data_IF_061300367056
#
_entry.id   IF_061300367056
#
_cell.length_a   1.000
_cell.length_b   1.000
_cell.length_c   1.000
_cell.angle_alpha   90.00
_cell.angle_beta   90.00
_cell.angle_gamma   90.00
#
_symmetry.space_group_name_H-M   'P 1'
#
loop_
_entity.id
_entity.type
_entity.pdbx_description
1 polymer ?
#
# COMPACT_ATOMS: atom_id res chain seq x y z
N UNK A 1 37.15 19.79 1.70
CA UNK A 1 38.82 19.36 0.42
C UNK A 1 38.26 19.03 -1.04
N UNK A 2 37.77 17.70 -0.78
CA UNK A 2 37.43 16.49 -2.27
C UNK A 2 36.64 17.17 -2.91
N UNK A 3 35.30 17.43 -2.41
CA UNK A 3 34.31 18.53 -3.04
C UNK A 3 34.98 19.55 -4.26
N UNK A 4 36.00 20.43 -3.32
CA UNK A 4 36.84 21.53 -4.24
C UNK A 4 37.35 21.23 -4.83
N UNK A 5 38.20 19.72 -4.93
CA UNK A 5 38.81 19.18 -6.36
C UNK A 5 38.13 18.32 -7.24
N UNK A 6 36.59 18.27 -6.73
CA UNK A 6 35.61 17.47 -7.90
C UNK A 6 35.84 15.99 -7.97
N UNK A 7 36.89 15.36 -6.39
CA UNK A 7 36.67 14.02 -6.30
C UNK A 7 35.88 13.19 -6.38
N UNK A 8 34.45 13.95 -5.40
CA UNK A 8 33.60 13.40 -5.11
C UNK A 8 32.44 13.17 -6.63
N UNK A 9 32.35 14.01 -7.16
CA UNK A 9 31.84 13.88 -8.61
C UNK A 9 32.66 12.84 -9.49
N UNK A 10 33.39 13.00 -9.13
CA UNK A 10 34.54 12.05 -10.23
C UNK A 10 33.94 10.77 -10.15
N UNK A 11 34.19 10.49 -8.73
CA UNK A 11 33.56 9.05 -7.87
C UNK A 11 32.32 8.78 -8.62
N UNK A 12 31.35 9.70 -8.32
CA UNK A 12 29.55 9.03 -8.72
C UNK A 12 29.43 9.04 -9.82
N UNK A 13 30.23 9.90 -10.70
CA UNK A 13 30.19 9.41 -12.16
C UNK A 13 30.93 8.26 -12.54
N UNK A 14 31.91 7.79 -12.11
CA UNK A 14 32.46 6.28 -12.01
C UNK A 14 31.65 5.31 -11.62
N UNK A 15 30.98 5.36 -10.35
CA UNK A 15 30.13 4.42 -10.00
C UNK A 15 28.98 4.67 -10.87
N UNK A 16 28.02 5.60 -11.12
CA UNK A 16 27.10 5.14 -12.33
C UNK A 16 27.03 4.81 -13.72
N UNK A 17 28.56 5.12 -14.38
CA UNK A 17 29.20 4.56 -15.15
C UNK A 17 29.22 3.04 -15.10
N UNK A 18 29.71 2.26 -14.36
CA UNK A 18 30.43 0.95 -14.21
C UNK A 18 28.87 0.00 -13.76
N UNK A 19 28.14 0.66 -12.90
CA UNK A 19 26.38 0.09 -13.18
C UNK A 19 25.82 0.00 -14.00
N UNK A 20 25.68 1.51 -15.12
CA UNK A 20 24.84 1.33 -16.07
C UNK A 20 25.60 0.49 -17.18
N UNK A 21 27.21 0.58 -17.67
CA UNK A 21 27.74 -0.58 -18.02
C UNK A 21 26.88 -1.95 -17.82
N UNK A 22 27.11 -2.46 -16.70
CA UNK A 22 27.32 -3.78 -16.35
C UNK A 22 25.87 -4.00 -16.49
N UNK A 23 24.52 -3.47 -15.71
CA UNK A 23 23.92 -4.10 -15.87
C UNK A 23 23.24 -3.97 -17.31
N UNK A 24 23.61 -3.53 -18.81
CA UNK A 24 23.22 -3.45 -20.10
C UNK A 24 23.80 -5.35 -20.59
N UNK A 25 24.69 -5.85 -19.66
CA UNK A 25 25.54 -7.26 -19.83
C UNK A 25 24.34 -8.26 -19.19
N UNK A 26 24.01 -7.78 -18.24
CA UNK A 26 22.73 -8.30 -17.56
C UNK A 26 21.07 -9.12 -17.81
N UNK A 27 20.86 -8.27 -19.10
CA UNK A 27 19.72 -8.19 -19.71
C UNK A 27 19.46 -9.48 -20.73
N UNK A 28 18.61 -10.50 -20.44
CA UNK A 28 18.80 -11.75 -21.20
C UNK A 28 17.98 -11.38 -22.47
N UNK A 29 18.33 -10.85 -23.34
CA UNK A 29 17.84 -10.31 -24.59
C UNK A 29 18.39 -9.41 -25.51
N UNK A 30 19.87 -9.70 -26.10
CA UNK A 30 20.18 -8.95 -26.97
C UNK A 30 21.79 -9.82 -27.37
N UNK A 31 21.68 -11.09 -28.04
CA UNK A 31 22.97 -12.08 -28.46
C UNK A 31 21.92 -12.39 -30.00
N UNK A 32 23.01 -12.00 -31.08
CA UNK A 32 22.84 -12.36 -32.58
C UNK A 32 23.00 -13.59 -32.50
N UNK A 33 22.28 -14.19 -33.66
CA UNK A 33 22.26 -15.15 -34.28
C UNK A 33 23.53 -15.73 -34.78
N UNK A 34 24.07 -17.01 -34.17
CA UNK A 34 24.47 -18.05 -34.79
C UNK A 34 24.11 -19.39 -34.22
N UNK A 35 23.63 -20.50 -34.67
CA UNK A 35 23.52 -22.03 -35.03
C UNK A 35 22.79 -22.69 -33.98
N UNK A 36 22.38 -23.88 -34.10
CA UNK A 36 21.30 -25.19 -33.38
C UNK A 36 22.63 -25.88 -32.69
N UNK A 37 21.76 -26.03 -31.61
CA UNK A 37 21.27 -27.15 -31.38
C UNK A 37 21.95 -28.23 -29.80
N UNK A 38 21.02 -28.96 -29.41
CA UNK A 38 20.80 -29.49 -27.97
C UNK A 38 20.14 -28.63 -27.25
N UNK A 39 18.62 -29.34 -27.07
CA UNK A 39 17.51 -29.41 -26.05
C UNK A 39 18.35 -29.90 -24.72
N UNK A 40 18.19 -29.13 -23.34
CA UNK A 40 17.68 -29.73 -22.45
C UNK A 40 17.83 -28.89 -21.40
N UNK A 41 16.47 -28.97 -20.65
CA UNK A 41 15.93 -28.47 -19.52
C UNK A 41 16.82 -28.33 -18.50
N UNK A 42 17.07 -26.65 -18.27
CA UNK A 42 17.34 -26.41 -16.95
C UNK A 42 16.37 -25.08 -16.58
N UNK A 43 16.00 -25.59 -15.91
CA UNK A 43 15.16 -24.27 -14.81
C UNK A 43 15.78 -23.94 -13.96
N UNK A 44 16.72 -22.99 -13.80
CA UNK A 44 17.71 -22.39 -13.68
C UNK A 44 16.30 -21.08 -12.69
N UNK A 45 16.00 -21.51 -11.19
CA UNK A 45 15.65 -20.04 -10.42
C UNK A 45 16.31 -19.12 -10.66
N UNK A 46 16.02 -18.26 -11.26
CA UNK A 46 16.78 -17.14 -11.08
C UNK A 46 16.23 -15.99 -9.76
N UNK A 47 17.02 -16.56 -8.92
CA UNK A 47 17.03 -15.71 -7.83
C UNK A 47 16.92 -14.07 -8.43
N UNK A 48 15.81 -13.15 -7.80
CA UNK A 48 16.75 -11.86 -8.13
C UNK A 48 17.63 -11.51 -7.69
N UNK A 49 19.10 -11.44 -8.80
CA UNK A 49 20.16 -11.07 -8.30
C UNK A 49 19.62 -9.49 -7.74
N UNK A 50 19.64 -9.67 -6.70
CA UNK A 50 20.07 -8.10 -5.89
C UNK A 50 21.86 -7.78 -6.81
N UNK A 51 21.48 -7.12 -7.83
CA UNK A 51 23.10 -6.60 -8.40
C UNK A 51 24.29 -7.00 -7.25
N UNK A 52 25.27 -6.94 -7.26
CA UNK A 52 26.42 -7.08 -6.53
C UNK A 52 26.23 -5.91 -5.94
N UNK A 53 26.46 -4.94 -6.86
CA UNK A 53 26.52 -3.49 -6.32
C UNK A 53 25.42 -2.87 -5.66
N UNK A 54 24.65 -3.21 -5.81
CA UNK A 54 23.40 -2.79 -4.67
C UNK A 54 23.45 -2.77 -3.19
N UNK A 55 23.95 -4.18 -2.68
CA UNK A 55 25.28 -4.21 -1.39
C UNK A 55 25.93 -2.95 -1.17
N UNK A 56 26.84 -2.39 -2.10
CA UNK A 56 27.92 -1.93 -2.32
C UNK A 56 27.38 -0.31 -1.78
N UNK A 57 26.47 -0.43 -2.41
CA UNK A 57 25.71 1.63 -2.66
C UNK A 57 24.87 1.54 -1.40
N UNK A 58 24.45 0.54 -0.64
CA UNK A 58 23.84 0.92 0.72
C UNK A 58 24.66 1.47 2.09
N UNK A 59 25.85 1.26 1.80
CA UNK A 59 26.63 2.12 2.66
C UNK A 59 26.97 3.59 2.50
N UNK A 60 26.59 3.77 1.29
CA UNK A 60 26.68 5.48 1.18
C UNK A 60 25.88 6.01 2.28
N UNK A 61 26.64 7.28 2.44
CA UNK A 61 24.90 8.64 2.99
C UNK A 61 24.13 8.75 2.05
N UNK A 62 22.63 9.18 2.47
CA UNK A 62 21.66 9.87 1.69
C UNK A 62 22.12 10.45 0.85
N UNK A 63 22.85 11.35 0.79
CA UNK A 63 22.50 12.79 0.23
C UNK A 63 23.96 11.98 -1.31
N UNK A 64 24.55 11.10 -0.87
CA UNK A 64 25.59 10.25 -1.51
C UNK A 64 25.21 9.55 -2.76
N UNK A 65 24.11 8.76 -2.05
CA UNK A 65 23.32 7.71 -2.71
C UNK A 65 22.07 7.92 -3.60
N UNK A 66 21.45 9.35 -2.89
CA UNK A 66 20.44 9.71 -3.85
C UNK A 66 21.34 10.55 -5.08
N UNK A 67 22.50 11.15 -5.19
CA UNK A 67 23.62 11.61 -6.59
C UNK A 67 23.93 10.70 -7.48
N UNK A 68 24.05 9.28 -6.56
CA UNK A 68 24.33 7.87 -7.84
C UNK A 68 23.25 7.67 -8.45
N UNK A 69 22.09 7.43 -7.76
CA UNK A 69 21.04 7.07 -8.70
C UNK A 69 20.66 7.96 -9.50
N UNK A 70 20.63 9.34 -9.31
CA UNK A 70 20.27 10.52 -10.33
C UNK A 70 21.40 10.67 -11.66
N UNK A 71 22.63 10.23 -11.28
CA UNK A 71 23.81 10.29 -12.44
C UNK A 71 23.42 8.99 -12.83
N UNK A 72 22.91 7.66 -12.14
CA UNK A 72 22.38 6.56 -13.13
C UNK A 72 21.72 6.57 -14.10
N UNK A 73 20.28 7.62 -13.65
CA UNK A 73 19.19 7.94 -14.69
C UNK A 73 19.90 8.64 -15.70
N UNK A 74 20.73 9.42 -15.57
CA UNK A 74 21.08 10.31 -16.53
C UNK A 74 21.80 9.74 -17.35
N UNK A 75 22.29 8.74 -17.16
CA UNK A 75 23.01 7.80 -18.39
C UNK A 75 21.93 6.52 -18.85
N UNK A 76 20.68 6.69 -18.40
CA UNK A 76 19.56 5.63 -19.13
C UNK A 76 19.26 4.60 -18.11
N UNK A 77 19.74 4.61 -17.19
CA UNK A 77 18.98 3.23 -16.27
C UNK A 77 17.94 3.47 -16.07
N UNK A 78 17.36 2.88 -16.11
CA UNK A 78 15.47 2.80 -16.09
C UNK A 78 14.81 2.79 -14.52
N UNK A 79 14.39 3.77 -14.35
CA UNK A 79 13.48 4.44 -13.36
C UNK A 79 13.07 3.49 -12.46
N UNK A 80 11.96 2.53 -13.13
CA UNK A 80 11.49 1.21 -12.56
C UNK A 80 12.82 -0.14 -11.76
N UNK A 81 13.82 0.24 -12.72
CA UNK A 81 14.41 -1.02 -12.05
C UNK A 81 15.38 -0.18 -10.94
N UNK A 82 15.39 0.64 -10.50
CA UNK A 82 15.84 1.07 -8.60
C UNK A 82 14.96 0.31 -8.05
N UNK A 83 13.93 -0.36 -7.93
CA UNK A 83 13.15 -0.62 -6.96
C UNK A 83 13.76 -1.38 -6.06
N UNK A 84 14.87 -2.39 -6.29
CA UNK A 84 15.44 -3.47 -5.62
C UNK A 84 16.61 -2.53 -4.78
N UNK A 85 17.06 -1.93 -5.23
CA UNK A 85 18.49 -1.09 -4.84
C UNK A 85 17.54 -0.32 -3.34
N UNK A 86 16.63 0.20 -4.03
CA UNK A 86 15.49 1.50 -2.76
C UNK A 86 14.97 0.76 -1.69
N UNK A 87 14.90 -0.27 -1.94
CA UNK A 87 14.01 -1.72 -0.85
C UNK A 87 15.39 -2.03 -0.09
N UNK A 88 16.37 -2.37 -0.70
CA UNK A 88 17.39 -2.57 -0.05
C UNK A 88 17.90 -1.58 1.20
N UNK A 89 18.42 -0.52 0.29
CA UNK A 89 18.41 0.72 1.06
C UNK A 89 17.57 1.08 2.32
N UNK A 90 16.43 1.37 2.27
CA UNK A 90 15.26 1.33 3.15
C UNK A 90 15.47 0.31 4.29
N UNK A 91 15.33 -0.60 4.21
CA UNK A 91 15.70 -2.18 4.71
C UNK A 91 16.71 -1.77 5.94
N UNK A 92 17.94 -1.40 5.37
CA UNK A 92 19.49 -0.95 6.38
C UNK A 92 19.26 0.55 7.16
N UNK A 93 18.77 1.52 6.27
CA UNK A 93 18.17 2.25 6.66
C UNK A 93 17.54 2.84 7.93
N UNK A 94 16.44 2.34 7.93
CA UNK A 94 15.39 2.48 8.36
C UNK A 94 15.17 1.03 9.99
N UNK A 95 16.01 0.24 10.13
CA UNK A 95 16.11 -1.03 10.96
C UNK A 95 16.11 -0.18 12.43
N UNK A 96 15.60 -0.85 13.26
CA UNK A 96 15.18 0.06 14.42
C UNK A 96 13.85 0.55 14.69
N UNK A 97 13.28 1.13 13.61
CA UNK A 97 12.41 1.57 13.64
C UNK A 97 10.74 -0.37 14.43
N UNK A 98 9.88 0.09 15.32
CA UNK A 98 8.70 -0.53 15.58
C UNK A 98 7.71 0.26 14.64
N UNK A 99 7.68 -0.76 13.40
CA UNK A 99 6.29 -0.47 12.96
C UNK A 99 4.85 -0.76 12.84
N UNK A 100 5.13 -1.75 13.81
CA UNK A 100 4.35 -2.58 14.17
C UNK A 100 3.71 -2.29 15.79
N UNK A 101 3.50 -1.19 16.38
CA UNK A 101 2.10 -0.97 17.10
C UNK A 101 2.94 -1.38 18.76
N UNK A 102 4.30 -2.11 19.00
CA UNK A 102 4.98 -2.27 20.41
C UNK A 102 5.36 -1.14 20.89
N UNK A 103 5.17 -0.03 20.83
CA UNK A 103 5.63 1.11 21.77
C UNK A 103 6.65 1.84 20.77
N UNK A 104 6.32 2.90 20.89
CA UNK A 104 7.69 4.34 20.77
C UNK A 104 8.93 3.58 21.25
N UNK A 105 9.83 2.92 20.75
CA UNK A 105 11.01 3.26 21.47
C UNK A 105 11.41 4.44 21.09
N UNK A 106 12.21 5.20 22.24
CA UNK A 106 12.38 6.30 22.32
C UNK A 106 13.37 6.03 20.98
N UNK A 107 13.94 7.18 20.06
CA UNK A 107 14.67 7.06 19.33
C UNK A 107 15.31 7.94 19.78
N UNK A 108 16.91 8.88 19.57
CA UNK A 108 17.63 10.33 19.46
C UNK A 108 17.01 11.10 18.65
N UNK A 109 16.32 12.06 19.08
CA UNK A 109 15.77 13.26 18.10
C UNK A 109 16.73 12.96 16.80
N UNK A 110 17.90 13.04 17.04
CA UNK A 110 18.87 13.42 15.93
C UNK A 110 19.05 12.59 14.41
N UNK A 111 19.07 11.00 15.07
CA UNK A 111 18.67 9.85 14.42
C UNK A 111 17.39 9.93 14.04
N UNK A 112 16.45 9.80 14.69
CA UNK A 112 15.50 10.09 14.27
C UNK A 112 15.23 11.06 13.35
N UNK A 113 15.48 12.48 13.15
CA UNK A 113 15.94 13.44 11.93
C UNK A 113 16.49 12.47 10.82
N UNK A 114 17.96 12.03 10.81
CA UNK A 114 18.67 11.52 10.02
C UNK A 114 17.35 10.47 9.17
N UNK A 115 17.02 9.35 10.08
CA UNK A 115 15.83 8.40 9.29
C UNK A 115 14.72 9.17 8.68
N UNK A 116 14.19 10.14 9.10
CA UNK A 116 12.91 11.07 8.41
C UNK A 116 13.63 11.65 7.22
N UNK A 117 15.13 12.48 6.69
CA UNK A 117 15.35 12.96 5.91
C UNK A 117 15.85 11.50 4.72
N UNK A 118 16.40 10.20 5.64
CA UNK A 118 16.37 9.34 4.08
C UNK A 118 15.11 8.94 3.93
N UNK A 119 14.27 8.73 4.93
CA UNK A 119 12.55 8.23 4.27
C UNK A 119 12.09 9.12 3.24
N UNK A 120 12.17 10.50 3.34
CA UNK A 120 11.84 11.51 2.20
C UNK A 120 12.70 11.40 1.13
N UNK A 121 13.98 11.24 1.35
CA UNK A 121 14.63 10.80 -0.24
C UNK A 121 14.14 9.80 -0.99
N UNK A 122 14.06 8.82 -0.60
CA UNK A 122 13.90 7.56 -0.81
C UNK A 122 12.08 7.32 -1.24
N UNK A 123 11.73 8.21 -0.98
CA UNK A 123 9.76 8.33 -1.71
C UNK A 123 10.63 9.48 -2.77
N UNK A 124 11.23 10.42 -2.84
CA UNK A 124 11.18 11.16 -4.19
C UNK A 124 11.84 10.45 -4.71
N UNK A 125 12.74 9.56 -4.43
CA UNK A 125 13.45 8.26 -5.57
C UNK A 125 12.54 6.95 -6.15
N UNK A 126 11.46 7.23 -5.97
CA UNK A 126 10.27 5.68 -5.95
C UNK A 126 10.07 5.91 -7.18
N UNK A 127 9.87 5.04 -8.71
CA UNK A 127 9.11 4.68 -9.67
C UNK A 127 7.89 5.18 -9.63
N UNK A 128 7.44 6.17 -10.10
CA UNK A 128 5.84 6.28 -10.33
C UNK A 128 5.06 5.43 -10.92
N UNK A 129 5.61 4.23 -12.14
CA UNK A 129 4.34 3.24 -12.42
C UNK A 129 3.90 2.31 -11.58
N UNK A 130 2.92 2.05 -12.05
CA UNK A 130 2.23 1.51 -11.35
C UNK A 130 3.01 -0.26 -10.79
N UNK A 131 2.69 -0.63 -10.13
CA UNK A 131 3.05 -2.21 -9.52
C UNK A 131 4.78 -1.74 -9.71
N UNK A 132 5.71 -0.67 -9.96
CA UNK A 132 6.66 -0.95 -10.02
C UNK A 132 7.70 -1.15 -8.26
N UNK A 133 6.45 -0.73 -7.56
CA UNK A 133 6.96 -1.64 -5.76
C UNK A 133 5.65 -2.12 -5.47
N UNK A 134 6.07 -2.96 -4.66
CA UNK A 134 4.76 -3.96 -3.65
C UNK A 134 4.72 -2.61 -3.26
N UNK A 135 2.78 -3.65 -2.91
CA UNK A 135 2.46 -2.42 -1.26
C UNK A 135 2.33 -2.76 -0.22
N UNK A 136 3.31 -3.50 0.40
CA UNK A 136 3.93 -3.95 0.98
C UNK A 136 4.89 -3.56 1.74
N UNK A 137 5.76 -3.20 0.61
CA UNK A 137 6.91 -1.87 0.93
C UNK A 137 6.02 -0.51 1.04
N UNK A 138 5.55 -0.10 0.06
CA UNK A 138 5.07 0.88 0.25
C UNK A 138 4.02 1.39 1.69
N UNK A 139 3.47 0.51 2.33
CA UNK A 139 2.84 -0.29 3.39
C UNK A 139 4.10 0.29 4.93
N UNK A 140 5.29 -0.29 4.39
CA UNK A 140 6.07 -0.23 5.21
C UNK A 140 6.78 1.09 5.21
N UNK A 141 6.77 1.83 4.24
CA UNK A 141 7.24 2.91 4.36
C UNK A 141 6.62 4.39 4.98
N UNK A 142 4.82 3.74 4.33
CA UNK A 142 3.64 4.76 5.22
C UNK A 142 3.82 4.57 6.77
N UNK A 143 4.12 3.53 7.02
CA UNK A 143 4.31 3.28 9.01
C UNK A 143 5.46 3.95 9.34
N UNK A 144 6.38 4.00 8.72
CA UNK A 144 7.64 4.81 8.46
C UNK A 144 7.86 6.48 8.96
N UNK A 145 7.06 6.79 7.63
CA UNK A 145 6.67 7.86 7.58
C UNK A 145 5.83 8.67 8.77
N UNK A 146 4.48 7.98 8.61
CA UNK A 146 3.61 8.35 10.38
C UNK A 146 4.51 8.45 11.58
N UNK A 147 5.28 7.41 11.62
CA UNK A 147 6.26 7.16 12.77
C UNK A 147 7.14 8.48 13.05
N UNK A 148 7.98 8.83 11.37
CA UNK A 148 9.10 9.52 12.01
C UNK A 148 8.15 10.68 11.74
N UNK A 149 6.95 10.79 11.62
CA UNK A 149 6.58 12.68 11.43
C UNK A 149 6.73 13.39 9.98
N UNK A 150 7.12 12.74 8.84
CA UNK A 150 7.31 12.98 7.92
C UNK A 150 6.56 14.19 7.41
N UNK A 151 7.01 15.09 6.07
CA UNK A 151 6.01 16.02 5.53
C UNK A 151 4.98 15.42 5.06
N UNK A 152 3.64 16.54 4.73
CA UNK A 152 2.36 15.99 4.28
C UNK A 152 2.50 15.29 2.97
N UNK A 153 3.36 16.47 2.21
CA UNK A 153 3.35 15.47 0.93
C UNK A 153 4.00 14.27 0.57
N UNK A 154 4.80 13.51 1.44
CA UNK A 154 5.79 12.21 1.52
C UNK A 154 4.91 11.27 1.56
N UNK A 155 3.80 11.34 2.60
CA UNK A 155 2.24 10.81 3.17
C UNK A 155 1.60 10.73 2.22
N UNK A 156 1.01 11.09 1.41
CA UNK A 156 0.32 11.91 0.66
C UNK A 156 0.61 11.11 -1.01
N UNK A 157 1.81 11.24 -1.02
CA UNK A 157 2.48 10.50 -1.91
C UNK A 157 2.67 8.83 -2.32
N UNK A 158 2.59 8.19 -0.80
CA UNK A 158 2.80 7.02 -0.44
C UNK A 158 1.31 6.73 -0.75
N UNK A 159 0.38 6.90 0.11
CA UNK A 159 -1.04 6.60 0.20
C UNK A 159 -1.48 6.44 -1.32
N UNK A 160 -1.57 7.62 -1.98
CA UNK A 160 -1.55 7.45 -3.83
C UNK A 160 -0.97 6.59 -4.62
N UNK A 161 -0.16 6.02 -4.35
CA UNK A 161 0.89 5.21 -4.68
C UNK A 161 -0.08 3.27 -4.27
N UNK A 162 0.18 3.81 -3.35
CA UNK A 162 -0.90 2.61 -2.47
C UNK A 162 -2.33 2.60 -3.42
N UNK A 163 -3.06 3.59 -3.57
CA UNK A 163 -4.49 3.62 -4.11
C UNK A 163 -4.03 2.79 -5.27
N UNK A 164 -3.07 3.47 -6.28
CA UNK A 164 -3.24 2.86 -7.62
C UNK A 164 -3.43 1.85 -7.41
N UNK A 165 -2.68 0.29 -6.91
CA UNK A 165 -2.39 -0.56 -6.73
C UNK A 165 -2.98 -1.49 -5.52
N UNK A 166 -4.21 -0.91 -4.68
CA UNK A 166 -4.68 -1.52 -3.97
C UNK A 166 -5.64 -3.36 -3.75
N UNK A 167 -5.67 -3.14 -5.19
CA UNK A 167 -6.12 -4.80 -5.48
C UNK A 167 -4.94 -5.72 -5.16
N UNK A 168 -3.83 -5.26 -5.15
CA UNK A 168 -2.81 -6.47 -4.51
C UNK A 168 -2.41 -6.01 -3.29
N UNK A 169 -3.14 -5.86 -2.23
CA UNK A 169 -2.64 -5.14 -1.29
C UNK A 169 -3.81 -5.94 -0.34
N UNK A 170 -2.76 -6.78 0.83
CA UNK A 170 -3.18 -7.91 2.06
C UNK A 170 -3.74 -6.84 2.86
N UNK A 171 -4.35 -7.54 4.15
CA UNK A 171 -4.90 -6.93 5.12
C UNK A 171 -3.86 -5.94 5.90
N UNK A 172 -2.73 -6.62 6.32
CA UNK A 172 -1.97 -6.19 6.94
C UNK A 172 -1.43 -4.47 6.49
N UNK A 173 -1.54 -4.98 4.92
CA UNK A 173 -1.10 -3.92 4.39
C UNK A 173 -2.06 -1.95 4.57
N UNK A 174 -2.68 -2.60 5.31
CA UNK A 174 -3.59 -1.41 5.74
C UNK A 174 -3.84 -0.95 7.11
N UNK A 175 -3.04 -2.42 8.24
CA UNK A 175 -3.30 -1.86 9.23
C UNK A 175 -2.15 -0.85 9.88
N UNK A 176 -2.05 0.03 9.70
CA UNK A 176 -1.29 1.87 9.70
C UNK A 176 -1.78 1.70 11.22
N UNK A 177 -1.09 1.44 12.37
CA UNK A 177 -1.01 1.71 13.99
C UNK A 177 -1.61 2.93 13.82
N UNK A 178 -2.17 3.68 14.84
CA UNK A 178 -2.44 5.02 15.41
C UNK A 178 -1.16 5.10 16.29
N UNK A 179 -0.86 6.69 15.91
CA UNK A 179 0.40 7.50 16.64
C UNK A 179 -0.20 8.33 17.73
N UNK A 180 -1.39 8.39 17.87
CA UNK A 180 -2.12 9.62 18.36
C UNK A 180 -1.76 9.22 19.83
N UNK A 181 -1.56 10.65 20.89
CA UNK A 181 -0.88 10.55 22.31
C UNK A 181 -2.56 10.14 23.07
N UNK A 182 -3.38 10.28 22.49
CA UNK A 182 -4.85 10.44 23.30
C UNK A 182 -5.52 9.45 23.60
N UNK A 183 -4.81 8.04 23.24
CA UNK A 183 -5.74 6.76 22.39
C UNK A 183 -6.56 6.46 21.87
N UNK A 184 -6.45 7.30 20.64
CA UNK A 184 -7.79 7.18 19.95
C UNK A 184 -7.35 6.06 18.69
N UNK A 185 -8.28 5.59 19.03
CA UNK A 185 -8.05 3.64 17.96
C UNK A 185 -7.06 3.13 17.82
N UNK A 186 -6.78 2.13 17.23
CA UNK A 186 -5.79 0.92 17.49
C UNK A 186 -4.94 1.40 15.66
N UNK A 187 -5.64 1.73 15.00
CA UNK A 187 -5.14 1.96 13.79
C UNK A 187 -6.04 3.26 13.40
N UNK A 188 -5.03 3.72 11.77
CA UNK A 188 -4.91 5.04 11.69
C UNK A 188 -6.12 5.01 10.36
N UNK A 189 -7.55 4.78 10.94
CA UNK A 189 -8.36 4.83 9.74
C UNK A 189 -8.15 6.24 8.62
N UNK A 190 -8.62 7.19 9.09
CA UNK A 190 -7.68 8.22 8.01
C UNK A 190 -7.21 8.12 6.54
N UNK A 191 -6.12 7.71 7.07
CA UNK A 191 -5.09 7.03 6.11
C UNK A 191 -5.81 6.13 4.95
N UNK A 192 -6.33 5.11 5.94
CA UNK A 192 -6.74 4.37 4.86
C UNK A 192 -7.71 4.72 3.87
N UNK A 193 -8.92 5.63 4.64
CA UNK A 193 -9.84 6.55 3.76
C UNK A 193 -9.33 7.29 2.56
N UNK A 194 -8.10 7.59 2.61
CA UNK A 194 -7.27 8.28 1.77
C UNK A 194 -7.30 7.31 0.95
N UNK A 195 -6.57 6.78 0.56
CA UNK A 195 -5.85 5.17 0.02
C UNK A 195 -6.84 4.68 -0.58
N UNK A 196 -8.60 5.15 0.02
CA UNK A 196 -9.28 4.38 -0.85
C UNK A 196 -9.80 5.26 -1.82
N UNK A 197 -9.90 6.62 -1.82
CA UNK A 197 -10.28 7.61 -2.02
C UNK A 197 -9.43 7.78 -3.07
N UNK A 198 -8.54 7.92 -3.12
CA UNK A 198 -7.69 7.94 -4.58
C UNK A 198 -7.54 6.54 -5.09
N UNK A 199 -7.56 5.26 -4.80
CA UNK A 199 -8.43 4.34 -5.46
C UNK A 199 -9.36 4.47 -6.84
N UNK A 200 -10.70 4.90 -5.80
CA UNK A 200 -11.90 5.42 -6.35
C UNK A 200 -11.53 6.29 -7.89
N UNK A 201 -10.69 7.74 -6.88
CA UNK A 201 -10.50 8.52 -8.37
C UNK A 201 -9.64 8.12 -9.38
N UNK A 202 -8.41 7.15 -8.95
CA UNK A 202 -7.71 6.59 -10.26
C UNK A 202 -8.81 5.22 -10.90
N UNK A 203 -8.92 4.62 -10.50
CA UNK A 203 -10.38 4.03 -11.52
C UNK A 203 -11.32 4.80 -12.26
N UNK A 204 -11.32 5.95 -11.78
CA UNK A 204 -12.46 6.88 -12.49
C UNK A 204 -11.50 7.49 -13.50
N UNK A 205 -10.40 8.07 -13.55
CA UNK A 205 -9.56 8.83 -14.46
C UNK A 205 -9.30 7.50 -15.60
N UNK A 206 -8.57 6.46 -15.25
CA UNK A 206 -8.55 5.29 -16.42
C UNK A 206 -9.85 4.61 -16.88
N UNK A 207 -10.69 5.54 -16.52
CA UNK A 207 -12.32 4.83 -17.25
C UNK A 207 -12.50 5.77 -17.92
N UNK A 208 -12.36 7.36 -17.58
CA UNK A 208 -12.58 8.23 -18.58
C UNK A 208 -11.34 8.69 -19.62
N UNK A 209 -10.17 8.46 -19.54
CA UNK A 209 -9.34 8.08 -20.67
C UNK A 209 -9.74 7.01 -22.12
N UNK A 210 -10.63 6.10 -21.89
CA UNK A 210 -10.66 5.32 -22.80
C UNK A 210 -11.92 5.83 -23.44
N UNK A 211 -12.44 6.60 -23.80
CA UNK A 211 -13.75 7.18 -23.96
C UNK A 211 -12.91 7.75 -25.14
N UNK A 212 -11.86 8.44 -25.40
CA UNK A 212 -10.61 9.08 -26.26
C UNK A 212 -10.14 8.36 -27.28
N UNK A 213 -9.87 7.07 -27.02
CA UNK A 213 -8.72 6.63 -27.71
C UNK A 213 -9.71 5.08 -27.97
N UNK A 214 -9.27 4.96 -29.70
CA UNK A 214 -10.50 3.45 -29.83
C UNK A 214 -9.31 2.65 -30.00
N UNK A 215 -8.92 1.69 -29.04
CA UNK A 215 -8.29 0.85 -29.03
C UNK A 215 -7.46 0.65 -27.41
N UNK A 216 -7.81 -0.87 -27.22
CA UNK A 216 -7.45 -1.36 -26.21
C UNK A 216 -8.26 -0.92 -24.73
N UNK A 217 -8.85 -1.80 -24.22
CA UNK A 217 -9.58 -2.44 -22.75
C UNK A 217 -8.15 -2.15 -22.07
N UNK A 218 -8.10 -1.05 -20.92
CA UNK A 218 -7.63 -0.77 -19.62
C UNK A 218 -8.35 -0.25 -18.58
N UNK A 219 -9.47 -0.91 -18.78
CA UNK A 219 -10.36 -1.26 -17.39
C UNK A 219 -9.39 -1.79 -16.80
N UNK A 220 -9.41 -1.72 -14.75
CA UNK A 220 -9.21 -2.96 -14.18
C UNK A 220 -10.10 -3.84 -14.26
N UNK A 221 -9.89 -5.08 -14.17
CA UNK A 221 -10.24 -6.17 -14.37
C UNK A 221 -11.59 -6.57 -13.60
N UNK A 222 -13.20 -6.87 -13.82
CA UNK A 222 -13.76 -7.03 -13.13
C UNK A 222 -13.06 -7.64 -11.36
N UNK A 223 -12.45 -8.46 -11.59
CA UNK A 223 -11.73 -9.36 -10.57
C UNK A 223 -10.93 -8.50 -9.39
N UNK A 224 -10.42 -7.17 -9.53
CA UNK A 224 -9.87 -6.18 -9.35
C UNK A 224 -10.42 -5.47 -8.28
N UNK A 225 -11.86 -4.63 -9.01
CA UNK A 225 -12.52 -4.29 -7.57
C UNK A 225 -13.22 -5.21 -6.47
N UNK A 226 -13.49 -6.70 -7.73
CA UNK A 226 -14.04 -7.70 -6.22
C UNK A 226 -13.14 -7.48 -5.08
N UNK A 227 -11.81 -7.95 -5.14
CA UNK A 227 -10.45 -8.02 -4.46
C UNK A 227 -10.11 -6.90 -3.58
N UNK A 228 -10.71 -5.80 -3.98
CA UNK A 228 -10.71 -4.51 -3.30
C UNK A 228 -11.71 -4.12 -2.21
N UNK A 229 -12.85 -5.13 -2.72
CA UNK A 229 -14.42 -4.96 -1.88
C UNK A 229 -13.89 -5.47 -0.75
N UNK A 230 -13.45 -7.24 -1.20
CA UNK A 230 -13.42 -8.19 -0.10
C UNK A 230 -12.17 -7.79 0.92
N UNK A 231 -11.05 -6.86 0.30
CA UNK A 231 -9.80 -6.18 1.46
C UNK A 231 -10.47 -5.55 2.89
N UNK A 232 -11.73 -4.44 1.39
CA UNK A 232 -12.01 -3.27 2.67
C UNK A 232 -13.25 -3.69 3.62
N UNK A 233 -14.02 -5.41 3.15
CA UNK A 233 -15.18 -5.78 4.13
C UNK A 233 -13.92 -6.16 5.49
N UNK A 234 -12.88 -7.38 4.93
CA UNK A 234 -11.80 -7.62 6.15
C UNK A 234 -11.40 -6.71 6.90
N UNK A 235 -10.93 -5.19 6.47
CA UNK A 235 -10.63 -4.12 6.92
C UNK A 235 -11.75 -3.54 8.09
N UNK A 236 -12.93 -3.40 7.48
CA UNK A 236 -14.05 -2.81 8.45
C UNK A 236 -14.19 -3.93 9.57
N UNK A 237 -14.05 -5.36 9.15
CA UNK A 237 -14.26 -6.52 10.40
C UNK A 237 -13.32 -6.21 11.35
N UNK A 238 -12.11 -5.83 10.77
CA UNK A 238 -10.69 -5.38 11.96
C UNK A 238 -10.89 -4.68 13.33
N UNK A 239 -11.21 -3.17 11.71
CA UNK A 239 -11.35 -2.08 13.17
C UNK A 239 -12.66 -2.18 13.51
N UNK A 240 -14.07 -2.94 13.26
CA UNK A 240 -14.98 -2.91 14.16
C UNK A 240 -14.87 -3.63 15.63
N UNK A 241 -13.64 -4.37 16.24
CA UNK A 241 -13.56 -4.77 16.81
C UNK A 241 -12.93 -3.35 18.17
N UNK A 242 -12.83 -2.23 17.22
CA UNK A 242 -11.90 -1.19 18.36
C UNK A 242 -13.42 -0.28 19.06
N UNK A 243 -13.12 -0.54 20.20
CA UNK A 243 -14.20 0.57 20.80
C UNK A 243 -14.07 1.74 20.46
N UNK A 244 -12.89 2.49 20.11
CA UNK A 244 -12.54 3.72 19.75
C UNK A 244 -13.02 4.50 18.48
N UNK A 245 -13.77 3.33 17.83
CA UNK A 245 -14.07 3.67 16.43
C UNK A 245 -14.89 4.28 16.02
N UNK A 246 -15.46 6.06 16.17
CA UNK A 246 -16.57 6.17 16.34
C UNK A 246 -17.58 5.90 14.98
N UNK A 247 -18.81 6.41 14.95
CA UNK A 247 -20.02 5.72 14.15
C UNK A 247 -19.32 6.59 12.55
N UNK A 248 -19.18 7.51 12.99
CA UNK A 248 -18.74 8.57 11.80
C UNK A 248 -17.75 7.99 10.67
N UNK A 249 -16.75 7.68 11.41
CA UNK A 249 -15.29 7.05 11.08
C UNK A 249 -16.01 5.52 10.43
N UNK A 250 -16.49 4.61 10.70
CA UNK A 250 -17.51 3.44 10.50
C UNK A 250 -17.90 3.49 9.18
N UNK A 251 -19.06 4.16 9.38
CA UNK A 251 -19.95 4.52 7.98
C UNK A 251 -19.05 5.25 6.70
N UNK A 252 -18.06 5.99 7.62
CA UNK A 252 -17.53 7.35 5.79
C UNK A 252 -16.28 5.77 5.27
N UNK A 253 -15.63 4.94 5.57
CA UNK A 253 -15.13 4.03 5.19
C UNK A 253 -15.89 3.10 4.42
N UNK A 254 -17.10 1.99 5.05
CA UNK A 254 -18.29 1.74 4.23
C UNK A 254 -19.07 2.26 3.35
N UNK A 255 -19.21 3.27 3.50
CA UNK A 255 -19.75 4.54 1.92
C UNK A 255 -18.79 4.37 0.87
N UNK A 256 -17.32 4.08 1.32
CA UNK A 256 -16.31 4.35 0.00
C UNK A 256 -16.49 2.65 -0.34
N UNK A 257 -16.95 1.55 -0.18
CA UNK A 257 -17.12 0.46 -0.46
C UNK A 257 -18.00 0.16 -1.66
N UNK A 258 -17.32 0.36 -3.09
CA UNK A 258 -18.63 0.64 -4.22
C UNK A 258 -19.36 -0.90 -4.08
N UNK A 259 -20.44 -1.08 -4.50
CA UNK A 259 -21.35 -2.24 -4.50
C UNK A 259 -21.68 -3.22 -5.55
N UNK A 260 -20.99 -2.52 -6.38
CA UNK A 260 -20.47 -3.66 -7.54
C UNK A 260 -18.82 -4.12 -7.00
N UNK A 261 -18.90 -4.16 -6.17
CA UNK A 261 -17.46 -4.76 -5.70
C UNK A 261 -17.88 -5.92 -4.89
N UNK A 262 -18.98 -6.25 -4.84
CA UNK A 262 -19.82 -7.04 -3.46
C UNK A 262 -20.71 -7.91 -4.49
N UNK A 263 -20.70 -9.26 -4.53
CA UNK A 263 -21.21 -9.98 -4.59
C UNK A 263 -22.57 -11.01 -3.95
N UNK A 264 -21.99 -10.89 -2.72
CA UNK A 264 -23.08 -10.97 -1.69
C UNK A 264 -22.46 -9.98 -0.94
N UNK A 265 -23.69 -10.01 0.38
CA UNK A 265 -23.31 -8.49 1.54
C UNK A 265 -22.91 -9.44 2.72
N UNK A 266 -22.58 -10.64 2.96
CA UNK A 266 -22.19 -11.31 3.97
C UNK A 266 -20.65 -10.87 4.74
N UNK A 267 -19.72 -10.16 3.95
CA UNK A 267 -18.75 -9.36 4.22
C UNK A 267 -19.08 -8.16 5.14
N UNK A 268 -20.00 -7.01 4.55
CA UNK A 268 -20.52 -6.21 5.32
C UNK A 268 -21.01 -6.36 6.54
N UNK A 269 -22.29 -7.12 6.31
CA UNK A 269 -23.16 -7.54 7.33
C UNK A 269 -22.10 -8.44 8.39
N UNK A 270 -21.02 -9.17 8.36
CA UNK A 270 -19.94 -9.23 9.15
C UNK A 270 -19.86 -8.41 10.48
N UNK A 271 -18.93 -7.67 9.72
CA UNK A 271 -18.43 -6.08 9.89
C UNK A 271 -19.33 -5.33 10.61
N UNK A 272 -20.38 -4.89 10.71
CA UNK A 272 -21.67 -4.62 11.32
C UNK A 272 -21.73 -5.45 12.43
N UNK A 273 -22.36 -6.39 12.20
CA UNK A 273 -22.33 -7.26 13.73
C UNK A 273 -21.26 -7.24 14.40
N UNK A 274 -20.01 -7.20 14.13
CA UNK A 274 -18.44 -7.38 15.17
C UNK A 274 -18.98 -5.66 15.86
N UNK A 275 -19.22 -4.70 15.08
CA UNK A 275 -19.16 -3.58 15.43
C UNK A 275 -20.44 -2.90 16.09
N UNK A 276 -21.56 -3.56 16.12
CA UNK A 276 -22.85 -3.76 17.15
C UNK A 276 -22.17 -4.33 18.61
N UNK A 277 -21.31 -5.32 18.13
CA UNK A 277 -21.07 -6.37 19.22
C UNK A 277 -19.98 -5.27 20.34
N UNK A 278 -19.14 -4.50 19.65
CA UNK A 278 -17.94 -3.54 20.49
C UNK A 278 -18.70 -2.89 20.74
N UNK A 279 -19.88 -2.00 20.30
CA UNK A 279 -20.39 -0.67 20.59
C UNK A 279 -21.65 -0.84 21.48
N UNK A 280 -22.14 -1.84 22.30
CA UNK A 280 -23.53 -2.05 23.08
C UNK A 280 -24.14 -0.48 23.46
N UNK A 281 -23.60 0.43 23.48
CA UNK A 281 -23.87 1.42 24.04
C UNK A 281 -24.61 2.71 23.07
N UNK A 282 -24.37 2.32 21.63
CA UNK A 282 -25.32 2.88 20.19
C UNK A 282 -26.34 2.65 20.76
N UNK A 283 -26.97 3.90 20.61
CA UNK A 283 -28.69 4.33 20.46
C UNK A 283 -29.03 3.99 19.32
N UNK A 284 -30.27 3.11 19.33
CA UNK A 284 -31.29 3.19 17.99
C UNK A 284 -31.08 3.65 17.15
N UNK A 285 -30.98 5.00 16.75
CA UNK A 285 -30.49 5.80 15.90
C UNK A 285 -29.37 5.54 14.99
N UNK A 286 -28.46 5.34 16.10
CA UNK A 286 -26.97 4.92 15.21
C UNK A 286 -26.66 3.28 14.66
N UNK A 287 -27.93 2.68 15.73
CA UNK A 287 -27.19 0.90 15.10
C UNK A 287 -28.03 0.89 13.77
N UNK A 288 -29.37 1.54 13.45
CA UNK A 288 -30.34 2.01 12.06
C UNK A 288 -28.74 2.36 11.34
N UNK A 289 -28.29 3.38 11.73
CA UNK A 289 -27.42 4.27 10.59
C UNK A 289 -26.18 3.33 10.15
N UNK A 290 -25.69 2.28 11.21
CA UNK A 290 -24.81 1.80 11.01
C UNK A 290 -24.98 0.05 10.03
N UNK A 291 -26.33 -0.33 9.86
CA UNK A 291 -27.31 -1.18 9.69
C UNK A 291 -27.58 -0.87 8.16
N UNK A 292 -27.96 0.23 7.82
CA UNK A 292 -28.12 0.74 6.53
C UNK A 292 -27.05 0.61 5.30
N UNK A 293 -25.76 0.46 6.18
CA UNK A 293 -24.53 -0.08 5.08
C UNK A 293 -24.36 -1.22 4.45
N UNK A 294 -25.65 -2.11 4.57
CA UNK A 294 -25.35 -3.75 4.43
C UNK A 294 -27.00 -3.76 3.47
N UNK A 295 -27.07 -4.16 2.32
CA UNK A 295 -28.26 -5.07 1.71
C UNK A 295 -28.72 -6.07 1.86
N UNK A 296 -29.43 -6.22 3.12
CA UNK A 296 -30.08 -7.53 3.42
C UNK A 296 -30.53 -8.34 1.97
N UNK A 297 -31.43 -7.75 1.31
CA UNK A 297 -31.57 -8.45 -0.23
C UNK A 297 -30.33 -9.35 -0.66
N UNK A 298 -29.22 -9.13 -0.81
CA UNK A 298 -28.17 -9.79 -1.27
C UNK A 298 -27.24 -10.81 -0.12
N UNK A 299 -27.63 -10.76 1.26
CA UNK A 299 -27.51 -11.93 2.03
C UNK A 299 -27.60 -13.28 1.68
N UNK A 300 -26.39 -13.70 1.94
CA UNK A 300 -26.57 -15.68 1.95
C UNK A 300 -27.65 -15.87 2.87
N UNK A 301 -28.30 -17.48 2.76
CA UNK A 301 -29.19 -17.75 3.22
C UNK A 301 -28.16 -17.99 4.37
N UNK A 302 -27.16 -18.02 4.77
CA UNK A 302 -26.46 -18.56 6.01
C UNK A 302 -26.33 -17.03 6.66
N UNK A 303 -26.45 -16.18 6.26
CA UNK A 303 -26.19 -14.54 6.67
C UNK A 303 -27.31 -14.28 7.35
N UNK A 304 -28.50 -14.59 6.78
CA UNK A 304 -29.87 -14.42 6.71
C UNK A 304 -30.28 -15.33 8.16
N UNK A 305 -29.64 -16.51 8.21
CA UNK A 305 -30.40 -17.27 9.42
C UNK A 305 -29.69 -16.95 10.74
N UNK A 306 -28.26 -16.43 10.52
CA UNK A 306 -27.58 -15.33 11.97
C UNK A 306 -28.29 -14.21 12.09
N UNK A 307 -28.71 -13.58 11.21
CA UNK A 307 -28.91 -12.01 10.87
C UNK A 307 -30.83 -12.05 11.80
N UNK A 308 -30.92 -12.86 11.61
CA UNK A 308 -32.72 -13.65 12.25
C UNK A 308 -32.63 -13.77 13.35
N UNK A 309 -31.90 -13.93 13.89
CA UNK A 309 -31.19 -14.31 15.48
C UNK A 309 -30.50 -13.45 16.38
N UNK A 310 -30.13 -12.38 15.41
CA UNK A 310 -29.25 -11.46 15.98
C UNK A 310 -30.05 -10.62 17.00
N UNK A 311 -30.18 -10.31 18.25
CA UNK A 311 -31.06 -9.36 19.03
C UNK A 311 -29.90 -7.98 19.35
N UNK A 312 -28.67 -7.77 18.54
CA UNK A 312 -28.18 -6.14 18.29
C UNK A 312 -28.74 -5.65 17.18
N UNK A 313 -29.61 -6.48 16.00
CA UNK A 313 -29.88 -5.83 14.99
C UNK A 313 -31.14 -4.63 15.34
N UNK A 314 -31.35 -3.96 14.71
CA UNK A 314 -32.65 -2.80 14.57
C UNK A 314 -34.32 -4.19 14.18
N UNK A 315 -34.78 -4.01 14.70
CA UNK A 315 -36.04 -4.82 14.48
C UNK A 315 -36.43 -4.98 13.27
N UNK A 316 -36.26 -3.80 12.63
CA UNK A 316 -37.15 -3.45 11.13
C UNK A 316 -35.81 -4.44 10.02
N UNK A 317 -34.80 -4.35 10.66
CA UNK A 317 -33.98 -5.41 10.20
C UNK A 317 -33.95 -6.28 9.98
N UNK A 318 -33.93 -7.06 11.26
CA UNK A 318 -34.51 -8.75 11.68
C UNK A 318 -35.49 -8.58 10.65
N UNK A 319 -36.79 -8.11 10.79
CA UNK A 319 -38.28 -8.28 9.82
C UNK A 319 -37.52 -8.29 8.63
N UNK A 320 -36.99 -7.46 7.70
CA UNK A 320 -36.78 -7.76 6.57
C UNK A 320 -35.84 -8.55 5.93
N UNK A 321 -34.73 -9.29 7.05
CA UNK A 321 -33.95 -10.54 6.73
C UNK A 321 -35.17 -11.81 6.87
N UNK A 322 -35.66 -12.03 7.70
CA UNK A 322 -36.71 -12.88 7.87
C UNK A 322 -38.00 -12.96 6.75
N UNK A 323 -37.96 -11.60 5.86
CA UNK A 323 -38.74 -12.44 4.50
C UNK A 323 -38.31 -12.13 3.34
N UNK A 324 -36.60 -12.45 3.50
CA UNK A 324 -36.60 -13.14 2.32
C UNK A 324 -35.87 -14.59 2.09
#
# INVERSE_FOLDING_TARGET
MAEKVKLVSRCIDAIAFIVCKESQFCMPGRGDSVNESAVSSAVYHSKPVVDWWAEDLTVLRIDIFQRVLIAMMARGFKQYALGPVLMLYAQKSLRGLELFGKGRKKIEPRQEHEKRVVLETIVSLLPKEKNAMSVSFLSMLLRAAKTLETTVACQLDLEKRMGMQLAQAVLDDLLIPSYSFTGDTLFDVDTVQRIMSNYLEYETEGSRLLYNAEDEYVSSPPTDMERVGKLMENYLAEIATDRNVSVSKFIGIAELVPEQSRATEDGMYRAVDIYLKAHPALSDMERKKVCSMMDCQKLSREACAHAAQNDRLPVQTVVQVLLL
#
